data_IF_291988339279
#
_entry.id   IF_291988339279
#
_cell.length_a   1.000
_cell.length_b   1.000
_cell.length_c   1.000
_cell.angle_alpha   90.00
_cell.angle_beta   90.00
_cell.angle_gamma   90.00
#
_symmetry.space_group_name_H-M   'P 1'
#
loop_
_entity.id
_entity.type
_entity.pdbx_description
1 polymer ?
#
# COMPACT_ATOMS: atom_id res chain seq x y z
N UNK A 1 1.48 5.07 1.41
CA UNK A 1 0.87 4.35 2.73
C UNK A 1 0.70 6.06 3.63
N UNK A 2 1.49 7.01 3.99
CA UNK A 2 1.24 8.46 4.58
C UNK A 2 -0.22 9.06 4.21
N UNK A 3 -0.25 9.04 2.83
CA UNK A 3 -1.42 9.67 2.58
C UNK A 3 -2.40 9.22 2.93
N UNK A 4 -3.06 7.90 2.64
CA UNK A 4 -4.24 6.60 2.96
C UNK A 4 -4.38 7.18 4.22
N UNK A 5 -3.19 7.53 5.34
CA UNK A 5 -3.70 7.28 6.59
C UNK A 5 -3.75 8.85 7.30
N UNK A 6 -3.49 9.66 6.34
CA UNK A 6 -3.86 11.42 6.11
C UNK A 6 -5.31 11.52 5.74
N UNK A 7 -5.67 10.76 4.37
CA UNK A 7 -6.99 10.78 4.17
C UNK A 7 -8.45 10.25 5.22
N UNK A 8 -7.93 9.31 6.18
CA UNK A 8 -8.66 8.68 6.80
C UNK A 8 -8.88 9.67 8.04
N UNK A 9 -7.57 10.49 8.62
CA UNK A 9 -7.29 11.13 9.41
C UNK A 9 -8.24 12.58 9.63
N UNK A 10 -8.20 12.86 8.45
CA UNK A 10 -9.01 13.94 7.97
C UNK A 10 -10.92 13.88 7.68
N UNK A 11 -10.94 12.39 8.03
CA UNK A 11 -12.52 12.21 7.70
C UNK A 11 -12.71 12.35 6.48
N UNK A 12 -11.99 11.75 5.59
CA UNK A 12 -12.13 11.62 4.46
C UNK A 12 -13.51 10.14 3.88
N UNK A 13 -14.00 10.08 3.55
CA UNK A 13 -15.43 8.98 3.45
C UNK A 13 -15.68 7.94 2.71
N UNK A 14 -14.79 8.53 1.29
CA UNK A 14 -14.99 8.14 0.28
C UNK A 14 -14.27 6.72 -0.11
N UNK A 15 -13.77 6.25 -1.32
CA UNK A 15 -13.16 4.64 -1.40
C UNK A 15 -11.37 5.32 -1.27
N UNK A 16 -10.68 4.23 -0.69
CA UNK A 16 -8.96 4.29 -0.91
C UNK A 16 -8.72 2.94 -1.47
N UNK A 17 -8.32 2.78 -2.27
CA UNK A 17 -7.56 1.75 -2.73
C UNK A 17 -6.19 2.14 -3.01
N UNK A 18 -4.78 1.48 -2.13
CA UNK A 18 -3.94 1.14 -2.18
C UNK A 18 -3.07 0.19 -3.05
N UNK A 19 -2.63 0.59 -4.18
CA UNK A 19 -1.87 -0.11 -5.13
C UNK A 19 -0.39 -0.51 -4.70
N UNK A 20 0.22 -1.29 -4.84
CA UNK A 20 1.35 -1.71 -4.99
C UNK A 20 2.41 -2.72 -5.40
N UNK A 21 3.37 -2.51 -6.49
CA UNK A 21 3.75 -3.65 -7.35
C UNK A 21 4.74 -4.96 -6.57
N UNK A 22 4.55 -4.52 -5.52
CA UNK A 22 5.39 -5.88 -4.45
C UNK A 22 4.27 -6.80 -4.12
N UNK A 23 4.48 -8.46 -3.84
CA UNK A 23 3.57 -8.86 -3.20
C UNK A 23 3.60 -8.70 -1.99
N UNK A 24 4.22 -7.91 -0.98
CA UNK A 24 3.76 -7.66 0.58
C UNK A 24 3.14 -6.14 0.82
N UNK A 25 2.32 -6.33 1.99
CA UNK A 25 1.92 -5.12 2.36
C UNK A 25 3.20 -3.92 2.37
N UNK A 26 3.07 -2.76 2.28
CA UNK A 26 3.62 -1.49 3.09
C UNK A 26 4.49 -1.71 4.36
N UNK A 27 5.94 -1.72 3.68
CA UNK A 27 6.66 -1.85 4.77
C UNK A 27 7.46 -0.32 5.19
N UNK A 28 8.41 -0.21 6.16
CA UNK A 28 9.07 1.14 6.64
C UNK A 28 10.25 0.88 5.80
N UNK A 29 10.69 1.42 4.94
CA UNK A 29 12.25 1.25 4.50
C UNK A 29 13.71 1.39 4.74
N UNK A 30 13.65 2.42 5.91
CA UNK A 30 14.41 2.84 6.48
C UNK A 30 15.46 1.59 7.86
N UNK A 31 14.83 0.62 8.03
CA UNK A 31 15.79 -0.50 8.71
C UNK A 31 16.22 -1.33 8.14
N UNK A 32 15.75 -1.32 6.56
CA UNK A 32 16.41 -2.25 5.76
C UNK A 32 18.39 -2.34 5.69
N UNK A 33 18.01 -0.87 5.64
CA UNK A 33 20.28 -0.78 6.09
C UNK A 33 20.69 -1.41 6.37
N UNK A 34 19.94 -1.86 7.94
CA UNK A 34 21.06 -2.02 9.38
C UNK A 34 20.43 -3.25 10.23
N UNK A 35 19.28 -2.99 10.35
CA UNK A 35 18.55 -3.86 10.88
C UNK A 35 18.23 -5.15 10.69
N UNK A 36 17.22 -5.47 9.62
CA UNK A 36 17.33 -6.81 8.74
C UNK A 36 18.30 -7.50 8.50
N UNK A 37 19.94 -6.83 8.33
CA UNK A 37 20.94 -7.60 8.07
C UNK A 37 21.26 -8.72 9.34
N UNK A 38 21.18 -7.96 9.94
CA UNK A 38 21.27 -8.98 11.85
C UNK A 38 20.62 -9.25 12.90
N UNK A 39 19.20 -9.14 12.01
CA UNK A 39 17.73 -9.88 12.64
C UNK A 39 17.00 -10.43 11.39
N UNK A 40 16.65 -11.93 11.65
CA UNK A 40 15.46 -12.34 10.71
C UNK A 40 14.61 -12.10 11.27
N UNK A 41 14.03 -10.60 10.67
CA UNK A 41 12.59 -10.17 11.47
C UNK A 41 11.66 -10.42 10.95
N UNK A 42 10.41 -11.45 11.51
CA UNK A 42 9.14 -11.51 11.13
C UNK A 42 8.75 -10.42 9.79
N UNK A 43 8.10 -10.73 8.61
CA UNK A 43 7.63 -9.80 7.69
C UNK A 43 6.58 -9.13 8.18
N UNK A 44 5.53 -9.69 9.54
CA UNK A 44 5.00 -8.85 10.30
C UNK A 44 5.22 -7.58 11.02
N UNK A 45 6.64 -7.65 11.29
CA UNK A 45 7.17 -6.41 12.02
C UNK A 45 8.14 -5.12 11.03
N UNK A 46 7.90 -6.19 9.89
CA UNK A 46 8.85 -4.97 8.88
C UNK A 46 7.37 -4.07 8.61
N UNK A 47 5.99 -5.02 8.41
CA UNK A 47 5.00 -4.06 7.87
C UNK A 47 4.67 -2.49 8.36
N UNK A 48 4.57 -1.69 7.86
CA UNK A 48 4.15 -0.60 8.45
C UNK A 48 2.87 -0.50 9.11
N UNK A 49 1.96 -1.41 8.91
CA UNK A 49 0.62 -1.41 9.71
C UNK A 49 0.39 -2.73 9.62
N UNK A 50 -0.55 -3.55 10.43
CA UNK A 50 -0.98 -5.00 10.00
C UNK A 50 -2.24 -5.09 9.41
N UNK A 51 -2.56 -6.31 9.05
CA UNK A 51 -3.51 -6.10 7.66
C UNK A 51 -4.77 -5.83 8.08
N UNK A 52 -5.12 -6.34 9.79
CA UNK A 52 -6.72 -5.67 10.42
C UNK A 52 -6.46 -4.15 10.36
N UNK A 53 -5.21 -3.35 10.37
CA UNK A 53 -5.75 -1.90 9.78
C UNK A 53 -6.32 -1.35 9.19
N UNK A 54 -6.01 -2.06 7.52
CA UNK A 54 -6.35 -1.63 6.51
C UNK A 54 -7.70 -1.70 6.59
N UNK A 55 -8.51 -3.12 6.98
CA UNK A 55 -9.83 -3.20 7.12
C UNK A 55 -10.10 -2.53 7.82
N UNK A 56 -10.16 -2.37 9.23
CA UNK A 56 -10.82 -1.24 9.73
C UNK A 56 -10.97 -0.02 9.52
N UNK A 57 -10.57 0.22 8.12
CA UNK A 57 -10.60 1.98 8.46
C UNK A 57 -10.13 2.23 6.57
N UNK A 58 -11.22 1.00 6.33
CA UNK A 58 -11.73 0.77 4.72
C UNK A 58 -11.04 0.92 3.49
N UNK A 59 -9.86 1.01 3.96
CA UNK A 59 -8.53 0.70 2.77
C UNK A 59 -9.00 -0.64 2.49
N UNK A 60 -9.15 -0.41 0.90
CA UNK A 60 -8.48 -2.12 -0.07
C UNK A 60 -7.04 -1.79 -0.35
N UNK A 61 -6.24 -2.77 -0.50
CA UNK A 61 -4.83 -3.21 -0.47
C UNK A 61 -4.89 -3.92 -1.87
N UNK A 62 -4.21 -3.52 -2.66
CA UNK A 62 -3.82 -4.70 -4.37
C UNK A 62 -2.39 -4.36 -3.80
N UNK A 63 -1.63 -5.85 -3.53
CA UNK A 63 -0.16 -6.03 -3.98
C UNK A 63 0.02 -7.06 -5.24
N UNK A 64 0.95 -6.88 -5.35
CA UNK A 64 1.49 -7.30 -7.13
C UNK A 64 0.75 -6.74 -8.10
N UNK A 65 0.14 -5.47 -7.64
CA UNK A 65 -0.62 -4.98 -8.92
C UNK A 65 -0.08 -4.02 -9.81
N UNK A 66 0.54 -3.86 -10.62
CA UNK A 66 1.27 -2.88 -11.16
C UNK A 66 0.74 -1.77 -11.76
N UNK A 67 0.62 -0.97 -11.82
CA UNK A 67 0.16 0.73 -12.67
C UNK A 67 1.37 0.77 -13.96
N UNK A 68 0.68 0.39 -14.91
CA UNK A 68 1.31 0.86 -16.25
C UNK A 68 1.22 2.42 -17.02
N UNK A 69 -0.02 2.72 -16.72
CA UNK A 69 -0.59 3.95 -17.40
C UNK A 69 -1.75 5.04 -16.73
N UNK A 70 -2.03 6.14 -16.42
CA UNK A 70 -3.04 6.93 -16.16
C UNK A 70 -3.63 7.49 -16.91
N UNK A 71 -4.38 7.56 -17.24
CA UNK A 71 -5.51 8.75 -17.34
C UNK A 71 -6.10 9.80 -16.55
N UNK A 72 -5.49 11.27 -16.88
CA UNK A 72 -5.77 11.98 -16.26
C UNK A 72 -7.64 12.46 -16.44
N UNK A 73 -7.57 12.57 -17.87
CA UNK A 73 -8.69 13.29 -18.26
C UNK A 73 -10.34 12.05 -17.96
N UNK A 74 -9.61 10.83 -18.13
CA UNK A 74 -10.85 9.88 -17.59
C UNK A 74 -10.85 9.77 -15.90
N UNK A 75 -9.73 9.68 -15.30
CA UNK A 75 -9.09 9.57 -14.20
C UNK A 75 -9.02 7.86 -14.25
N UNK A 76 -8.45 7.40 -14.76
CA UNK A 76 -8.35 6.16 -15.04
C UNK A 76 -6.66 5.56 -14.68
N UNK A 77 -6.47 4.47 -14.16
CA UNK A 77 -5.04 3.93 -14.08
C UNK A 77 -5.35 2.56 -15.16
N UNK A 78 -4.63 2.21 -15.49
CA UNK A 78 -4.42 0.97 -16.55
C UNK A 78 -3.03 -0.11 -15.26
N UNK A 79 -3.91 -1.46 -15.49
CA UNK A 79 -2.75 -2.37 -14.54
C UNK A 79 -2.22 -3.38 -15.95
N UNK A 80 -0.88 -3.36 -15.22
CA UNK A 80 -0.05 -4.63 -16.15
C UNK A 80 -0.72 -6.11 -16.64
N UNK A 81 -2.06 -6.27 -15.64
CA UNK A 81 -2.84 -7.37 -16.13
C UNK A 81 -3.94 -6.91 -17.06
N UNK A 82 -3.90 -5.78 -17.43
CA UNK A 82 -5.08 -5.09 -18.42
C UNK A 82 -6.19 -5.06 -17.84
N UNK A 83 -6.12 -4.69 -16.52
CA UNK A 83 -7.55 -4.22 -15.74
C UNK A 83 -7.15 -3.06 -15.70
N UNK A 84 -8.28 -1.79 -15.70
CA UNK A 84 -8.36 -1.07 -15.69
C UNK A 84 -9.32 -0.13 -14.26
#
# INVERSE_FOLDING_TARGET
MRCARALRRHGFDGSVLLVGNEDRAPYNRPPLSKELLRQDLPDELLAAEPPAWYARRSIELWTDARVTALDPDTRRATFADGTN
#
